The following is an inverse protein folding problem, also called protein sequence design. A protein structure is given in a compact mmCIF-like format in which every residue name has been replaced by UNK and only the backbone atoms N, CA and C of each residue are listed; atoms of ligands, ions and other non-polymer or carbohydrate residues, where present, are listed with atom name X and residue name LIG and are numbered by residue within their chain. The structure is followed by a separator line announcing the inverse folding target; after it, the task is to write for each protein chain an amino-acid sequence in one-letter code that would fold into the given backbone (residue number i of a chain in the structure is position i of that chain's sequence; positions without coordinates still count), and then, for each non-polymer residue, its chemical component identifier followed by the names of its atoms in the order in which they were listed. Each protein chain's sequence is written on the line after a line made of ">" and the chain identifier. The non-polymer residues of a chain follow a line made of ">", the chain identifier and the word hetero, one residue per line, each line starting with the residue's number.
data_IF_744468563463
#
_entry.id   IF_744468563463
#
_cell.length_a   1.000
_cell.length_b   1.000
_cell.length_c   1.000
_cell.angle_alpha   90.00
_cell.angle_beta   90.00
_cell.angle_gamma   90.00
#
_symmetry.space_group_name_H-M   'P 1'
#
loop_
_entity.id
_entity.type
_entity.pdbx_description
1 polymer ?
#
# COMPACT_ATOMS: atom_id res chain seq x y z
N UNK A 1 -50.38 -4.55 -15.20
CA UNK A 1 -48.80 -3.97 -15.36
C UNK A 1 -47.78 -4.62 -14.25
N UNK A 2 -47.91 -5.57 -13.43
CA UNK A 2 -46.95 -6.27 -12.35
C UNK A 2 -46.04 -6.98 -12.77
N UNK A 3 -46.36 -7.40 -14.08
CA UNK A 3 -44.93 -8.66 -14.88
C UNK A 3 -44.02 -7.59 -14.75
N UNK A 4 -44.12 -6.57 -15.86
CA UNK A 4 -43.10 -5.67 -16.31
C UNK A 4 -42.28 -4.68 -15.22
N UNK A 5 -42.84 -4.54 -14.28
CA UNK A 5 -42.03 -4.23 -12.84
C UNK A 5 -41.18 -5.60 -11.94
N UNK A 6 -41.70 -6.59 -12.32
CA UNK A 6 -40.54 -8.03 -11.40
C UNK A 6 -39.80 -8.00 -12.93
N UNK A 7 -40.01 -8.72 -13.58
CA UNK A 7 -38.85 -8.26 -14.96
C UNK A 7 -37.97 -7.61 -14.83
N UNK A 8 -37.86 -6.13 -14.91
CA UNK A 8 -37.08 -5.33 -14.79
C UNK A 8 -36.55 -5.49 -13.05
N UNK A 9 -36.98 -5.86 -11.97
CA UNK A 9 -36.48 -6.23 -10.85
C UNK A 9 -35.24 -7.57 -11.18
N UNK A 10 -35.58 -8.62 -11.70
CA UNK A 10 -34.83 -9.37 -11.98
C UNK A 10 -33.58 -9.24 -12.75
N UNK A 11 -33.53 -8.09 -13.91
CA UNK A 11 -32.61 -7.44 -14.69
C UNK A 11 -31.60 -7.07 -14.10
N UNK A 12 -32.14 -6.05 -13.18
CA UNK A 12 -31.03 -5.44 -12.35
C UNK A 12 -30.04 -5.86 -11.48
N UNK A 13 -30.91 -6.96 -10.63
CA UNK A 13 -30.27 -8.29 -9.76
C UNK A 13 -29.46 -8.61 -10.74
N UNK A 14 -29.91 -9.68 -11.72
CA UNK A 14 -28.76 -10.47 -12.38
C UNK A 14 -27.47 -9.41 -13.00
N UNK A 15 -27.50 -8.27 -13.40
CA UNK A 15 -26.45 -7.41 -13.64
C UNK A 15 -25.38 -7.00 -12.46
N UNK A 16 -26.17 -6.64 -11.52
CA UNK A 16 -25.51 -6.53 -10.04
C UNK A 16 -24.64 -8.00 -9.55
N UNK A 17 -25.20 -9.36 -9.63
CA UNK A 17 -24.58 -10.26 -9.46
C UNK A 17 -23.61 -10.86 -10.41
N UNK A 18 -23.85 -10.23 -11.87
CA UNK A 18 -22.64 -10.64 -12.84
C UNK A 18 -21.13 -9.42 -12.53
N UNK A 19 -21.61 -8.46 -12.10
CA UNK A 19 -20.50 -7.51 -11.82
C UNK A 19 -19.81 -7.62 -10.66
N UNK A 20 -20.86 -8.01 -9.24
CA UNK A 20 -20.03 -8.62 -8.55
C UNK A 20 -19.01 -9.80 -8.70
N UNK A 21 -19.48 -10.54 -9.55
CA UNK A 21 -18.76 -11.84 -9.68
C UNK A 21 -17.42 -11.70 -10.90
N UNK A 22 -17.71 -10.86 -11.50
CA UNK A 22 -16.27 -9.99 -12.18
C UNK A 22 -15.60 -9.42 -11.10
N UNK A 23 -16.05 -8.28 -10.33
CA UNK A 23 -14.93 -7.28 -9.20
C UNK A 23 -14.44 -8.86 -8.21
N UNK A 24 -15.09 -9.89 -7.66
CA UNK A 24 -14.67 -10.91 -7.15
C UNK A 24 -12.90 -11.92 -8.03
N UNK A 25 -13.41 -12.22 -9.58
CA UNK A 25 -12.54 -12.77 -9.96
C UNK A 25 -11.18 -11.69 -10.49
N UNK A 26 -11.20 -9.95 -10.67
CA UNK A 26 -10.63 -9.12 -10.86
C UNK A 26 -9.49 -8.95 -9.69
N UNK A 27 -9.91 -9.15 -7.90
CA UNK A 27 -9.77 -8.68 -7.15
C UNK A 27 -8.73 -10.14 -6.54
N UNK A 28 -9.34 -11.13 -6.71
CA UNK A 28 -8.31 -12.70 -6.66
C UNK A 28 -6.84 -12.35 -7.76
N UNK A 29 -7.49 -11.57 -8.83
CA UNK A 29 -6.38 -12.01 -10.21
C UNK A 29 -5.08 -10.26 -9.63
N UNK A 30 -5.31 -9.57 -9.09
CA UNK A 30 -4.88 -8.37 -8.49
C UNK A 30 -3.86 -8.69 -7.07
N UNK A 31 -4.92 -9.77 -6.30
CA UNK A 31 -4.14 -10.01 -5.29
C UNK A 31 -2.74 -11.23 -5.45
N UNK A 32 -3.10 -11.53 -6.31
CA UNK A 32 -2.34 -12.91 -7.06
C UNK A 32 -0.74 -12.36 -7.28
N UNK A 33 -1.16 -11.04 -8.33
CA UNK A 33 -0.01 -9.91 -9.06
C UNK A 33 0.52 -9.18 -7.51
N UNK A 34 0.14 -8.82 -6.26
CA UNK A 34 0.38 -8.15 -5.49
C UNK A 34 1.38 -9.33 -4.63
N UNK A 35 0.99 -10.56 -4.48
CA UNK A 35 1.63 -11.58 -4.07
C UNK A 35 2.76 -11.88 -4.87
N UNK A 36 2.75 -11.94 -6.07
CA UNK A 36 4.32 -12.50 -6.60
C UNK A 36 5.53 -11.51 -6.69
N UNK A 37 4.72 -9.88 -6.66
CA UNK A 37 5.59 -8.76 -6.50
C UNK A 37 6.25 -8.73 -5.37
N UNK A 38 5.41 -8.92 -4.04
CA UNK A 38 5.79 -9.28 -2.68
C UNK A 38 7.01 -10.12 -3.17
N UNK A 39 6.74 -11.27 -3.46
CA UNK A 39 7.78 -12.46 -3.47
C UNK A 39 8.79 -11.85 -4.28
N UNK A 40 8.67 -11.18 -4.83
CA UNK A 40 10.50 -10.42 -5.88
C UNK A 40 11.04 -9.44 -5.03
N UNK A 41 10.15 -8.62 -4.39
CA UNK A 41 11.11 -7.66 -3.62
C UNK A 41 11.75 -7.96 -2.31
N UNK A 42 10.78 -9.48 -1.66
CA UNK A 42 11.59 -10.30 -0.47
C UNK A 42 12.75 -10.62 -0.90
N UNK A 43 12.93 -11.72 -2.01
CA UNK A 43 14.10 -12.23 -2.67
C UNK A 43 14.86 -11.14 -2.67
N UNK A 44 14.79 -10.02 -3.26
CA UNK A 44 15.67 -9.22 -3.63
C UNK A 44 16.50 -8.22 -2.37
N UNK A 45 15.24 -8.27 -1.08
CA UNK A 45 15.88 -8.12 0.51
C UNK A 45 16.72 -8.99 1.35
N UNK A 46 16.83 -10.29 0.35
CA UNK A 46 17.53 -11.38 1.06
C UNK A 46 19.21 -11.60 0.36
N UNK A 47 19.37 -10.77 -0.80
CA UNK A 47 20.18 -10.97 -1.36
C UNK A 47 21.33 -9.57 -1.50
N UNK A 48 22.43 -9.88 -1.49
CA UNK A 48 22.91 -8.01 -1.60
C UNK A 48 22.47 -7.79 -2.92
N UNK A 49 21.81 -7.15 -3.32
CA UNK A 49 21.56 -7.10 -4.86
C UNK A 49 21.96 -5.10 -4.86
N UNK A 50 21.61 -4.74 -5.85
CA UNK A 50 21.42 -3.39 -6.39
C UNK A 50 20.29 -2.57 -6.08
N UNK A 51 20.23 -1.87 -5.13
CA UNK A 51 19.37 -1.24 -4.69
C UNK A 51 18.29 0.06 -5.76
N UNK A 52 18.95 0.10 -7.11
CA UNK A 52 17.82 0.44 -7.87
C UNK A 52 16.92 -0.60 -8.47
N UNK A 53 17.53 -1.99 -8.31
CA UNK A 53 16.99 -3.28 -9.04
C UNK A 53 15.74 -3.07 -7.94
N UNK A 54 16.22 -3.63 -6.35
CA UNK A 54 15.08 -3.13 -5.35
C UNK A 54 14.18 -2.00 -5.43
N UNK A 55 14.28 -0.78 -5.55
CA UNK A 55 13.57 0.68 -5.20
C UNK A 55 12.62 0.19 -6.67
N UNK A 56 12.88 -0.36 -7.84
CA UNK A 56 12.36 -0.62 -9.02
C UNK A 56 11.64 -1.38 -8.63
N UNK A 57 11.49 -2.54 -8.33
CA UNK A 57 10.34 -3.32 -7.66
C UNK A 57 9.67 -3.28 -6.33
N UNK A 58 9.83 -2.22 -5.55
CA UNK A 58 9.41 -1.90 -4.39
C UNK A 58 8.28 -1.02 -5.24
N UNK A 59 8.91 0.05 -6.46
CA UNK A 59 7.40 0.71 -7.02
C UNK A 59 6.57 -0.23 -7.54
N UNK A 60 6.81 -1.06 -8.05
CA UNK A 60 6.18 -2.62 -9.30
C UNK A 60 4.99 -3.25 -8.22
N UNK A 61 5.64 -3.50 -6.54
CA UNK A 61 4.88 -3.78 -5.70
C UNK A 61 3.64 -2.52 -5.08
N UNK A 62 4.47 -1.65 -4.96
CA UNK A 62 3.33 -0.68 -4.51
C UNK A 62 2.12 -0.50 -6.22
N UNK A 63 2.22 -0.26 -7.26
CA UNK A 63 1.70 -0.42 -7.91
C UNK A 63 0.34 -1.31 -8.24
N UNK A 64 1.06 -2.54 -7.95
CA UNK A 64 0.00 -3.61 -7.64
C UNK A 64 -0.37 -3.54 -6.76
N UNK A 65 -0.28 -3.38 -5.42
CA UNK A 65 -1.50 -3.03 -4.27
C UNK A 65 -1.83 -2.11 -4.38
N UNK A 66 -1.55 -1.04 -5.27
CA UNK A 66 -3.14 0.22 -5.25
C UNK A 66 -4.00 0.13 -6.40
N UNK A 67 -3.80 -0.93 -7.40
CA UNK A 67 -5.03 -1.95 -7.82
C UNK A 67 -5.43 -2.26 -7.48
N UNK A 68 -5.07 -3.36 -6.51
CA UNK A 68 -6.00 -4.22 -5.61
C UNK A 68 -6.39 -3.88 -4.93
N UNK A 69 -6.32 -2.55 -4.27
CA UNK A 69 -6.98 -2.26 -3.58
C UNK A 69 -8.11 -0.84 -3.89
N UNK A 70 -7.80 -0.70 -4.90
CA UNK A 70 -8.89 0.06 -6.17
C UNK A 70 -10.00 -0.97 -6.25
N UNK A 71 -9.65 -2.08 -6.61
CA UNK A 71 -10.63 -3.10 -7.35
C UNK A 71 -11.41 -3.87 -5.62
N UNK A 72 -10.48 -3.95 -4.95
CA UNK A 72 -11.13 -4.51 -3.48
C UNK A 72 -12.45 -3.54 -3.44
N UNK A 73 -11.99 -2.33 -2.48
CA UNK A 73 -13.11 -1.11 -2.04
C UNK A 73 -14.18 -0.89 -3.53
N UNK A 74 -13.95 -1.05 -4.86
CA UNK A 74 -14.84 -1.45 -5.64
C UNK A 74 -15.79 -2.82 -5.51
N UNK A 75 -15.52 -3.90 -5.28
CA UNK A 75 -15.92 -5.01 -4.82
C UNK A 75 -16.74 -5.03 -3.77
N UNK A 76 -16.08 -4.50 -2.57
CA UNK A 76 -17.01 -4.31 -1.04
C UNK A 76 -18.62 -3.09 -1.82
N UNK A 77 -18.50 -2.76 -2.56
CA UNK A 77 -19.75 -1.95 -2.78
C UNK A 77 -20.51 -2.73 -3.56
N UNK A 78 -20.53 -3.75 -4.06
CA UNK A 78 -21.40 -4.37 -4.88
C UNK A 78 -21.79 -6.05 -3.97
N UNK A 79 -20.66 -6.43 -3.35
CA UNK A 79 -21.19 -7.63 -2.11
C UNK A 79 -21.97 -7.37 -1.04
N UNK A 80 -23.60 -7.81 -1.66
CA UNK A 80 -24.64 -7.00 -0.71
C UNK A 80 -24.65 -8.19 0.69
N UNK A 81 -23.69 -9.59 0.42
CA UNK A 81 -23.64 -10.13 1.57
C UNK A 81 -22.72 -9.78 2.89
N UNK A 82 -23.40 -8.68 3.62
CA UNK A 82 -22.39 -8.56 5.04
C UNK A 82 -21.12 -9.15 5.60
N UNK A 83 -21.63 -10.55 5.79
CA UNK A 83 -21.15 -11.50 6.41
C UNK A 83 -20.21 -11.88 5.42
N UNK A 84 -19.98 -11.88 3.78
CA UNK A 84 -18.96 -12.21 3.40
C UNK A 84 -18.03 -10.84 2.98
N UNK A 85 -18.54 -9.80 3.62
CA UNK A 85 -17.88 -8.83 3.27
C UNK A 85 -16.91 -8.26 4.15
N UNK A 86 -17.69 -8.54 5.33
CA UNK A 86 -16.79 -8.34 6.80
C UNK A 86 -15.25 -9.57 7.12
N UNK A 87 -15.75 -10.90 6.46
CA UNK A 87 -14.96 -11.37 5.97
C UNK A 87 -13.39 -11.32 5.29
N UNK A 88 -14.01 -10.96 3.39
CA UNK A 88 -13.32 -10.30 3.01
C UNK A 88 -11.97 -9.03 4.20
N UNK A 89 -12.70 -8.08 4.06
CA UNK A 89 -12.18 -7.12 4.97
C UNK A 89 -11.46 -7.76 6.00
N UNK A 90 -11.64 -8.54 6.82
CA UNK A 90 -10.70 -8.97 8.38
C UNK A 90 -9.46 -9.60 7.11
N UNK A 91 -9.77 -10.60 6.46
CA UNK A 91 -8.25 -10.85 5.68
C UNK A 91 -7.40 -10.30 5.18
N UNK A 92 -8.06 -8.92 4.18
CA UNK A 92 -7.42 -7.99 4.03
C UNK A 92 -6.35 -7.22 5.49
N UNK A 93 -7.15 -6.60 5.99
CA UNK A 93 -6.41 -5.79 6.94
C UNK A 93 -5.71 -6.98 7.93
N UNK A 94 -5.97 -7.96 8.51
CA UNK A 94 -4.79 -9.10 8.90
C UNK A 94 -4.20 -9.52 7.76
N UNK A 95 -3.91 -9.80 6.40
CA UNK A 95 -2.83 -10.75 5.51
C UNK A 95 -1.97 -9.39 5.24
N UNK A 96 -2.84 -8.57 4.40
CA UNK A 96 -2.07 -7.64 2.71
C UNK A 96 -1.51 -6.57 3.85
N UNK A 97 -2.13 -6.12 4.79
CA UNK A 97 -1.43 -4.62 5.35
C UNK A 97 -0.61 -4.85 6.21
N UNK A 98 -0.57 -6.27 6.90
CA UNK A 98 0.81 -6.10 7.63
C UNK A 98 1.78 -6.94 6.78
N UNK A 99 1.72 -7.62 6.12
CA UNK A 99 2.62 -8.03 4.86
C UNK A 99 3.14 -6.37 4.50
N UNK A 100 2.44 -5.37 3.93
CA UNK A 100 3.15 -4.09 3.06
C UNK A 100 3.82 -3.13 4.35
N UNK A 101 3.20 -2.94 5.76
CA UNK A 101 4.05 -2.43 6.49
C UNK A 101 5.13 -3.23 7.23
N UNK A 102 5.08 -4.42 6.89
CA UNK A 102 6.35 -5.02 7.67
C UNK A 102 7.66 -5.00 6.47
N UNK A 103 6.99 -4.96 5.26
CA UNK A 103 8.22 -4.39 4.05
C UNK A 103 8.31 -2.91 4.19
N UNK A 104 7.96 -2.04 4.11
CA UNK A 104 7.76 -1.24 4.29
C UNK A 104 8.91 -0.81 5.71
N UNK A 105 8.72 -0.98 6.61
CA UNK A 105 9.97 -0.94 7.80
C UNK A 105 10.90 -1.69 7.78
N UNK A 106 11.28 -2.60 6.96
CA UNK A 106 12.31 -3.19 6.29
C UNK A 106 13.05 -2.37 5.46
N UNK A 107 12.63 -1.79 4.35
CA UNK A 107 13.06 -0.70 3.86
C UNK A 107 13.64 0.29 4.00
N UNK A 108 12.54 0.98 5.09
CA UNK A 108 13.25 1.57 6.39
C UNK A 108 14.33 1.65 6.94
N UNK A 109 14.48 0.70 7.67
CA UNK A 109 15.70 -0.45 8.50
C UNK A 109 17.04 -0.42 7.26
N UNK A 110 16.79 -0.68 6.18
CA UNK A 110 18.03 -0.41 5.39
C UNK A 110 18.67 0.72 4.80
N UNK A 111 17.38 1.74 4.35
CA UNK A 111 17.74 3.07 4.10
C UNK A 111 18.67 3.52 5.25
N UNK A 112 18.45 3.27 6.43
CA UNK A 112 19.30 3.78 7.38
C UNK A 112 20.25 3.19 7.89
N UNK A 113 20.40 2.03 7.72
CA UNK A 113 21.98 1.20 8.04
C UNK A 113 22.80 1.76 6.76
N UNK A 114 22.19 2.05 5.73
CA UNK A 114 23.41 2.21 4.79
C UNK A 114 23.57 3.83 4.53
N UNK A 115 22.36 4.47 4.95
CA UNK A 115 23.07 6.10 5.85
C UNK A 115 24.23 5.80 6.82
N UNK A 116 24.05 5.32 7.81
CA UNK A 116 24.95 5.50 8.56
C UNK A 116 26.51 4.80 8.19
N UNK A 117 26.23 3.63 7.05
CA UNK A 117 27.78 2.73 6.83
C UNK A 117 28.29 4.11 5.87
N UNK A 118 27.71 4.95 4.87
CA UNK A 118 27.92 6.11 3.69
C UNK A 118 28.50 7.35 4.65
N UNK A 119 28.07 7.36 6.12
CA UNK A 119 28.48 8.31 6.43
C UNK A 119 30.32 8.00 7.22
N UNK A 120 30.24 6.62 7.99
CA UNK A 120 31.50 6.01 8.41
C UNK A 120 32.36 5.41 6.88
N UNK A 121 31.92 5.55 5.92
CA UNK A 121 33.35 5.44 4.70
C UNK A 121 33.36 6.98 4.56
N UNK A 122 32.50 8.08 4.67
CA UNK A 122 33.07 8.85 4.35
C UNK A 122 33.76 9.79 5.60
N UNK A 123 33.74 8.97 6.83
CA UNK A 123 34.97 9.53 7.96
C UNK A 123 36.07 8.66 8.31
N UNK A 124 35.82 7.51 7.65
CA UNK A 124 37.56 6.94 6.85
C UNK A 124 38.05 7.52 5.98
N UNK A 125 37.25 8.23 4.90
CA UNK A 125 37.86 8.39 3.85
C UNK A 125 38.77 9.91 3.95
N UNK A 126 37.73 10.15 4.97
CA UNK A 126 38.43 11.95 5.61
C UNK A 126 39.71 11.67 6.13
N UNK A 127 39.93 10.79 6.75
CA UNK A 127 41.45 10.49 7.36
C UNK A 127 42.29 10.08 6.62
N UNK A 128 42.17 9.63 5.08
CA UNK A 128 43.65 9.17 4.07
C UNK A 128 43.35 10.43 3.14
N UNK A 129 43.19 11.69 2.90
CA UNK A 129 43.26 12.49 2.02
C UNK A 129 43.47 13.98 2.17
N UNK A 130 44.77 14.45 2.78
CA UNK A 130 44.89 15.81 2.30
C UNK A 130 45.49 16.01 1.19
N UNK A 131 44.04 16.54 0.63
CA UNK A 131 44.87 17.06 -1.37
C UNK A 131 43.61 17.61 -1.31
N UNK A 132 43.70 19.23 -1.32
CA UNK A 132 42.77 19.90 -2.43
C UNK A 132 41.74 19.93 -3.71
N UNK A 133 40.92 20.47 -3.16
CA UNK A 133 39.59 21.23 -4.86
C UNK A 133 39.45 21.07 -5.56
N UNK A 134 38.15 20.64 -5.94
CA UNK A 134 37.55 21.18 -7.63
C UNK A 134 35.88 21.11 -7.46
N UNK A 135 35.60 22.11 -7.91
CA UNK A 135 34.36 22.35 -8.19
C UNK A 135 33.43 21.59 -9.15
N UNK A 136 32.13 21.12 -8.64
CA UNK A 136 31.14 20.98 -9.69
C UNK A 136 29.83 20.82 -9.32
N UNK A 137 28.88 21.39 -10.53
CA UNK A 137 27.72 22.63 -10.38
C UNK A 137 26.28 21.50 -9.39
N UNK A 138 25.64 22.31 -8.63
CA UNK A 138 24.72 21.54 -7.64
C UNK A 138 23.32 22.37 -8.38
N UNK A 139 23.04 21.96 -9.29
CA UNK A 139 21.39 22.60 -9.81
C UNK A 139 20.54 21.56 -10.71
N UNK A 140 20.44 20.32 -10.13
CA UNK A 140 19.22 19.66 -10.54
C UNK A 140 18.24 18.34 -9.23
N UNK A 141 18.91 18.61 -8.17
CA UNK A 141 18.53 17.23 -7.03
C UNK A 141 17.18 18.03 -6.17
N UNK A 142 17.04 19.25 -6.75
CA UNK A 142 15.96 19.80 -5.66
C UNK A 142 14.46 19.76 -5.83
N UNK A 143 14.10 19.12 -7.14
CA UNK A 143 12.70 19.12 -7.79
C UNK A 143 12.32 17.90 -7.61
N UNK A 144 13.21 16.69 -7.32
CA UNK A 144 12.42 15.39 -6.92
C UNK A 144 12.45 14.73 -5.80
N UNK A 145 12.95 15.64 -4.92
CA UNK A 145 13.14 15.32 -3.42
C UNK A 145 11.50 15.96 -2.60
N UNK A 146 10.90 17.44 -3.75
CA UNK A 146 10.02 17.83 -3.42
C UNK A 146 9.07 17.12 -3.59
N UNK A 147 8.73 16.60 -4.43
CA UNK A 147 8.00 15.93 -4.74
C UNK A 147 7.56 14.30 -4.52
N UNK A 148 8.58 13.89 -4.03
CA UNK A 148 8.39 12.38 -3.34
C UNK A 148 8.34 13.06 -1.91
N UNK A 149 8.56 14.09 -1.42
CA UNK A 149 7.71 14.42 -0.04
C UNK A 149 6.54 15.06 0.06
N UNK A 150 5.97 15.13 -0.90
CA UNK A 150 4.50 15.56 -1.01
C UNK A 150 3.74 14.50 -1.41
N UNK A 151 3.88 13.40 -1.82
CA UNK A 151 3.23 12.01 -1.61
C UNK A 151 3.34 10.95 -0.67
N UNK A 152 4.43 11.49 0.11
CA UNK A 152 4.57 10.78 1.58
C UNK A 152 3.91 11.56 2.60
N UNK A 153 4.05 12.92 2.50
CA UNK A 153 3.14 13.61 3.31
C UNK A 153 1.18 13.58 3.28
N UNK A 154 0.99 13.58 2.01
CA UNK A 154 -0.36 13.20 1.19
C UNK A 154 -0.83 11.74 2.38
N UNK A 155 -0.16 10.94 2.13
CA UNK A 155 -0.21 9.30 2.35
C UNK A 155 -0.39 9.26 4.07
N UNK A 156 0.66 10.19 4.67
CA UNK A 156 0.82 9.99 6.31
C UNK A 156 -0.07 11.16 6.98
N UNK A 157 -1.21 11.95 5.53
CA UNK A 157 -2.04 12.80 6.14
C UNK A 157 -3.50 11.65 6.13
N UNK A 158 -3.68 11.04 5.40
CA UNK A 158 -4.93 10.21 5.23
C UNK A 158 -4.50 8.97 5.95
N UNK A 159 -3.33 8.59 6.24
CA UNK A 159 -3.44 7.62 7.57
C UNK A 159 -3.99 7.92 8.90
N UNK A 160 -3.55 9.69 8.91
CA UNK A 160 -4.16 9.84 10.31
C UNK A 160 -5.75 9.92 10.57
N UNK A 161 -5.73 10.62 9.36
CA UNK A 161 -7.52 10.41 9.16
C UNK A 161 -8.20 9.37 9.45
N UNK A 162 -7.53 8.61 8.54
CA UNK A 162 -8.14 6.69 9.04
C UNK A 162 -8.64 6.63 10.29
N UNK A 163 -7.10 6.59 11.08
CA UNK A 163 -6.44 6.73 12.59
C UNK A 163 -7.55 7.01 13.13
N UNK A 164 -7.89 8.54 13.10
CA UNK A 164 -8.59 8.96 13.90
C UNK A 164 -10.29 8.63 13.57
N UNK A 165 -10.74 8.23 12.23
CA UNK A 165 -11.85 7.53 11.77
C UNK A 165 -12.47 6.36 13.18
N UNK A 166 -10.97 5.25 13.08
CA UNK A 166 -10.78 4.04 13.67
C UNK A 166 -11.04 4.63 15.34
N UNK A 167 -10.46 5.77 15.86
CA UNK A 167 -10.84 6.03 17.05
C UNK A 167 -12.17 6.43 17.95
N UNK A 168 -12.56 7.29 16.76
CA UNK A 168 -13.60 7.65 16.62
C UNK A 168 -14.94 6.11 16.55
N UNK A 169 -14.85 5.59 15.93
CA UNK A 169 -15.55 4.53 15.99
C UNK A 169 -15.63 3.56 16.98
N UNK A 170 -14.45 3.19 17.56
CA UNK A 170 -13.79 2.30 18.35
C UNK A 170 -14.52 2.62 19.95
N UNK A 171 -14.32 4.22 20.16
CA UNK A 171 -15.22 4.66 21.09
C UNK A 171 -16.63 4.99 21.12
N UNK A 172 -17.31 5.37 19.79
CA UNK A 172 -18.56 5.25 19.88
C UNK A 172 -19.32 3.79 20.25
N UNK A 173 -18.50 2.71 19.73
CA UNK A 173 -18.94 1.02 19.96
C UNK A 173 -18.98 1.05 21.64
N UNK A 174 -18.00 1.27 21.66
CA UNK A 174 -17.56 1.12 23.45
C UNK A 174 -18.68 1.94 24.36
N UNK A 175 -19.25 3.06 23.90
CA UNK A 175 -20.46 3.55 24.60
C UNK A 175 -21.54 3.64 24.52
N UNK A 176 -22.02 2.63 23.36
CA UNK A 176 -23.08 1.90 22.77
C UNK A 176 -23.15 1.00 23.54
N UNK A 177 -22.29 -0.14 24.16
CA UNK A 177 -22.09 -1.40 24.55
C UNK A 177 -22.10 -0.91 26.49
N UNK A 178 -22.03 0.26 26.78
CA UNK A 178 -22.67 0.46 27.91
C UNK A 178 -24.10 0.55 28.31
N UNK A 179 -24.94 0.68 27.37
CA UNK A 179 -26.15 0.89 27.76
C UNK A 179 -27.23 -0.47 27.38
N UNK A 180 -26.56 -1.22 27.22
CA UNK A 180 -27.06 -2.66 27.39
C UNK A 180 -26.76 -3.20 28.59
#
# INVERSE_FOLDING_TARGET
>A
MLNTRLDARLDEQNIRRERALQLRRQRAGHLGDVRNKFSAVKELLNEDTNIEVLNREVENYERAFCKFVDIHEQYLTFEDDETKNSLQIESYEKSQRDLKYGLELTIKRLNKDRGELASLEAAVSLHSHSGKSKKSSRASTKMTAIRGRIHVEEANLKMKELHQRQVFWKTLFKQVSLFD
#
